data_IF_281257376130
#
_entry.id   IF_281257376130
#
_cell.length_a   1.000
_cell.length_b   1.000
_cell.length_c   1.000
_cell.angle_alpha   90.00
_cell.angle_beta   90.00
_cell.angle_gamma   90.00
#
_symmetry.space_group_name_H-M   'P 1'
#
loop_
_entity.id
_entity.type
_entity.pdbx_description
1 polymer ?
#
# COMPACT_ATOMS: atom_id res chain seq x y z
N UNK A 1 -46.58 -14.12 51.25
CA UNK A 1 -45.64 -13.44 50.96
C UNK A 1 -44.73 -13.86 49.69
N UNK A 2 -44.32 -15.93 49.54
CA UNK A 2 -43.45 -16.53 48.76
C UNK A 2 -43.77 -17.00 47.45
N UNK A 3 -44.97 -16.46 47.23
CA UNK A 3 -45.38 -17.15 46.22
C UNK A 3 -44.74 -15.73 44.82
N UNK A 4 -45.20 -14.27 44.88
CA UNK A 4 -44.45 -13.64 44.11
C UNK A 4 -43.32 -13.41 43.66
N UNK A 5 -42.27 -13.43 44.15
CA UNK A 5 -40.87 -13.88 43.86
C UNK A 5 -40.70 -15.16 42.46
N UNK A 6 -41.15 -16.54 42.62
CA UNK A 6 -41.60 -17.46 41.68
C UNK A 6 -42.15 -17.17 40.26
N UNK A 7 -42.67 -16.23 40.50
CA UNK A 7 -43.04 -15.19 39.29
C UNK A 7 -42.37 -14.78 38.46
N UNK A 8 -41.13 -13.52 39.53
CA UNK A 8 -40.06 -12.77 39.01
C UNK A 8 -39.08 -13.60 38.48
N UNK A 9 -39.19 -14.82 39.02
CA UNK A 9 -37.59 -15.60 38.38
C UNK A 9 -38.00 -16.41 37.15
N UNK A 10 -39.36 -16.42 36.72
CA UNK A 10 -39.39 -17.01 35.80
C UNK A 10 -39.39 -16.30 34.90
N UNK A 11 -40.14 -15.12 34.97
CA UNK A 11 -39.63 -13.94 33.80
C UNK A 11 -38.68 -13.70 33.67
N UNK A 12 -37.77 -13.59 34.73
CA UNK A 12 -36.28 -12.85 34.65
C UNK A 12 -35.65 -14.33 33.51
N UNK A 13 -35.65 -15.41 34.10
CA UNK A 13 -35.31 -16.57 32.74
C UNK A 13 -36.20 -16.65 31.85
N UNK A 14 -37.09 -16.25 31.50
CA UNK A 14 -37.55 -16.02 30.01
C UNK A 14 -36.94 -14.93 28.72
N UNK A 15 -36.32 -13.95 29.81
CA UNK A 15 -35.82 -12.49 29.11
C UNK A 15 -34.13 -12.81 28.43
N UNK A 16 -33.75 -14.16 28.76
CA UNK A 16 -32.07 -14.17 28.29
C UNK A 16 -32.28 -15.45 26.87
N UNK A 17 -33.53 -15.60 26.12
CA UNK A 17 -33.73 -16.27 25.03
C UNK A 17 -33.35 -15.49 24.29
N UNK A 18 -32.71 -14.89 24.09
CA UNK A 18 -32.07 -13.38 22.96
C UNK A 18 -31.23 -14.93 21.67
N UNK A 19 -32.28 -15.37 20.72
CA UNK A 19 -31.98 -15.88 19.48
C UNK A 19 -30.79 -14.57 18.71
N UNK A 20 -29.59 -14.78 18.78
CA UNK A 20 -29.44 -14.17 17.62
C UNK A 20 -29.53 -14.96 16.21
N UNK A 21 -30.69 -14.52 15.44
CA UNK A 21 -30.41 -15.46 14.02
C UNK A 21 -29.21 -14.53 13.41
N UNK A 22 -28.39 -15.12 12.70
CA UNK A 22 -27.70 -14.66 11.70
C UNK A 22 -28.23 -13.79 10.32
N UNK A 23 -28.71 -12.94 10.67
CA UNK A 23 -28.90 -12.54 9.27
C UNK A 23 -28.34 -12.40 8.24
N UNK A 24 -28.30 -13.66 7.49
CA UNK A 24 -27.93 -13.84 6.06
C UNK A 24 -28.42 -12.42 4.93
N UNK A 25 -28.19 -11.57 4.70
CA UNK A 25 -28.19 -10.99 3.24
C UNK A 25 -27.69 -11.01 2.44
N UNK A 26 -27.97 -11.50 1.25
CA UNK A 26 -28.16 -12.02 0.07
C UNK A 26 -28.39 -11.32 -0.84
N UNK A 27 -27.25 -10.83 -1.01
CA UNK A 27 -26.63 -9.66 -1.90
C UNK A 27 -26.31 -10.18 -2.88
N UNK A 28 -26.98 -9.64 -3.99
CA UNK A 28 -26.91 -9.56 -5.43
C UNK A 28 -25.56 -10.27 -6.20
N UNK A 29 -25.42 -11.16 -6.22
CA UNK A 29 -23.48 -11.72 -6.50
C UNK A 29 -22.87 -11.10 -7.86
N UNK A 30 -22.21 -10.13 -7.97
CA UNK A 30 -21.51 -10.01 -8.97
C UNK A 30 -20.92 -10.86 -9.36
N UNK A 31 -20.38 -11.02 -10.76
CA UNK A 31 -19.55 -11.81 -11.37
C UNK A 31 -17.99 -11.08 -11.05
N UNK A 32 -17.21 -12.48 -10.95
CA UNK A 32 -16.44 -12.16 -9.99
C UNK A 32 -15.07 -11.46 -11.36
N UNK A 33 -14.71 -10.61 -10.42
CA UNK A 33 -13.98 -9.63 -11.66
C UNK A 33 -11.85 -10.11 -11.26
N UNK A 34 -11.40 -9.69 -12.34
CA UNK A 34 -9.97 -10.05 -11.69
C UNK A 34 -9.03 -8.95 -11.18
N UNK A 35 -8.76 -9.69 -9.67
CA UNK A 35 -7.54 -8.87 -9.15
C UNK A 35 -6.48 -8.86 -9.79
N UNK A 36 -5.68 -7.52 -9.97
CA UNK A 36 -4.45 -7.27 -10.65
C UNK A 36 -3.75 -6.36 -9.97
N UNK A 37 -2.77 -6.84 -9.23
CA UNK A 37 -1.39 -6.09 -8.42
C UNK A 37 -0.20 -6.27 -9.01
N UNK A 38 0.37 -5.35 -9.89
CA UNK A 38 1.44 -5.57 -10.71
C UNK A 38 1.95 -4.07 -10.42
N UNK A 39 3.54 -4.49 -10.06
CA UNK A 39 4.45 -2.97 -10.33
C UNK A 39 6.09 -3.21 -11.44
N UNK A 40 6.37 -2.35 -11.69
CA UNK A 40 7.32 -2.60 -12.29
C UNK A 40 8.37 -1.09 -11.85
N UNK A 41 9.65 -1.67 -12.12
CA UNK A 41 10.77 -0.48 -11.09
C UNK A 41 12.39 -0.49 -12.39
N UNK A 42 13.16 0.79 -11.81
CA UNK A 42 14.05 0.75 -12.87
C UNK A 42 15.57 -0.06 -11.71
N UNK A 43 14.81 -0.68 -10.79
CA UNK A 43 16.06 -1.23 -9.71
C UNK A 43 15.92 -3.22 -10.58
N UNK A 44 17.32 -3.19 -10.73
CA UNK A 44 17.33 -4.34 -11.17
C UNK A 44 17.30 -6.04 -10.34
N UNK A 45 15.88 -6.28 -10.56
CA UNK A 45 15.48 -7.51 -10.04
C UNK A 45 14.64 -8.23 -10.88
N UNK A 46 13.83 -9.49 -10.30
CA UNK A 46 12.18 -9.80 -10.35
C UNK A 46 11.55 -8.97 -10.24
N UNK A 47 10.46 -8.42 -10.62
CA UNK A 47 9.45 -7.89 -10.58
C UNK A 47 7.85 -9.19 -10.66
N UNK A 48 7.09 -8.65 -9.49
CA UNK A 48 6.28 -9.65 -9.24
C UNK A 48 4.68 -9.03 -9.79
N UNK A 49 3.99 -9.46 -10.47
CA UNK A 49 2.56 -9.50 -10.84
C UNK A 49 1.63 -10.34 -9.71
N UNK A 50 0.41 -9.46 -9.27
CA UNK A 50 -0.26 -11.14 -8.64
C UNK A 50 -1.81 -11.08 -9.08
N UNK A 51 -2.52 -12.21 -9.59
CA UNK A 51 -3.16 -12.21 -10.23
C UNK A 51 -4.40 -12.78 -9.41
N UNK A 52 -5.43 -12.55 -9.26
CA UNK A 52 -6.39 -13.34 -8.46
C UNK A 52 -8.05 -13.14 -9.08
N UNK A 53 -9.37 -13.66 -8.67
CA UNK A 53 -10.45 -13.21 -8.62
C UNK A 53 -10.92 -12.68 -7.39
N UNK A 54 -11.88 -11.68 -7.44
CA UNK A 54 -12.41 -11.53 -6.03
C UNK A 54 -13.54 -12.05 -5.80
N UNK A 55 -13.09 -12.08 -4.37
CA UNK A 55 -14.35 -13.36 -3.41
C UNK A 55 -15.81 -12.24 -3.20
N UNK A 56 -17.06 -12.89 -2.78
CA UNK A 56 -17.96 -12.29 -1.92
C UNK A 56 -17.69 -11.86 -0.72
N UNK A 57 -18.08 -10.47 -0.93
CA UNK A 57 -17.85 -9.79 0.68
C UNK A 57 -17.27 -11.04 2.12
N UNK A 58 -18.61 -12.00 2.06
CA UNK A 58 -18.58 -12.95 3.55
C UNK A 58 -17.97 -13.85 3.52
N UNK A 59 -17.56 -14.07 2.04
CA UNK A 59 -16.69 -16.02 2.07
C UNK A 59 -15.14 -14.78 1.74
N UNK A 60 -14.84 -15.21 2.61
CA UNK A 60 -12.72 -14.39 2.58
C UNK A 60 -12.38 -15.97 2.70
N UNK A 61 -12.46 -16.54 2.56
CA UNK A 61 -11.94 -17.66 2.73
C UNK A 61 -11.81 -18.06 0.83
N UNK A 62 -12.38 -18.11 0.16
CA UNK A 62 -12.08 -18.63 -1.60
C UNK A 62 -11.43 -17.54 -2.17
N UNK A 63 -10.65 -16.81 -1.73
CA UNK A 63 -9.95 -16.45 -3.02
C UNK A 63 -9.11 -17.29 -3.60
N UNK A 64 -9.57 -17.73 -5.00
CA UNK A 64 -9.17 -18.13 -5.97
C UNK A 64 -8.19 -17.23 -7.16
N UNK A 65 -6.96 -18.38 -7.47
CA UNK A 65 -5.80 -17.13 -7.76
C UNK A 65 -5.71 -17.50 -9.07
N UNK A 66 -5.60 -17.05 -10.28
CA UNK A 66 -5.36 -17.20 -11.72
C UNK A 66 -4.39 -17.97 -12.09
N UNK A 67 -4.34 -18.96 -13.05
CA UNK A 67 -3.17 -19.86 -13.09
C UNK A 67 -3.66 -19.75 -15.28
N UNK A 68 -2.38 -19.66 -15.62
CA UNK A 68 -2.13 -20.08 -17.13
C UNK A 68 -2.10 -18.71 -17.88
N UNK A 69 -2.29 -17.21 -16.80
CA UNK A 69 -2.19 -15.90 -17.79
C UNK A 69 -0.79 -15.62 -18.52
N UNK A 70 -0.96 -15.18 -19.21
CA UNK A 70 0.37 -14.23 -20.55
C UNK A 70 0.07 -13.15 -20.09
N UNK A 71 1.05 -12.73 -18.99
CA UNK A 71 1.73 -11.65 -18.16
C UNK A 71 2.83 -10.92 -19.23
N UNK A 72 2.72 -9.37 -19.76
CA UNK A 72 4.27 -8.73 -19.88
C UNK A 72 3.97 -7.21 -19.62
N UNK A 73 4.62 -6.71 -19.62
CA UNK A 73 5.17 -5.31 -19.45
C UNK A 73 5.58 -5.16 -21.28
N UNK A 74 5.73 -3.73 -21.80
CA UNK A 74 6.28 -3.29 -22.55
C UNK A 74 6.47 -1.66 -23.14
N UNK A 75 6.84 -1.31 -22.96
CA UNK A 75 7.17 0.31 -23.71
C UNK A 75 7.37 0.67 -24.90
N UNK A 76 6.69 -0.55 -25.70
CA UNK A 76 5.92 -0.20 -27.00
C UNK A 76 7.58 -0.50 -28.12
N UNK A 77 8.47 -0.85 -27.52
CA UNK A 77 10.10 -1.18 -28.49
C UNK A 77 9.83 -2.68 -27.79
N UNK A 78 10.98 -2.85 -26.74
CA UNK A 78 11.00 -3.66 -26.14
C UNK A 78 9.36 -4.83 -24.90
N UNK A 79 9.66 -6.11 -24.52
CA UNK A 79 8.87 -6.53 -23.97
C UNK A 79 9.05 -7.61 -23.02
N UNK A 80 9.01 -7.45 -21.89
CA UNK A 80 9.13 -8.64 -20.52
C UNK A 80 8.10 -9.20 -20.11
N UNK A 81 8.04 -10.36 -20.07
CA UNK A 81 7.53 -11.31 -19.47
C UNK A 81 7.47 -11.73 -18.50
N UNK A 82 6.09 -11.73 -17.58
CA UNK A 82 6.36 -12.58 -16.43
C UNK A 82 5.54 -13.95 -16.30
N UNK A 83 6.60 -14.49 -15.92
CA UNK A 83 6.48 -16.23 -15.86
C UNK A 83 5.89 -17.04 -14.64
N UNK A 84 4.42 -17.66 -15.19
CA UNK A 84 3.92 -18.30 -13.44
C UNK A 84 4.68 -19.06 -12.58
N UNK A 85 4.94 -18.26 -11.80
CA UNK A 85 5.65 -19.05 -10.33
C UNK A 85 4.61 -20.27 -10.03
N UNK A 86 5.13 -21.74 -9.90
CA UNK A 86 4.83 -22.70 -9.45
C UNK A 86 4.99 -23.08 -8.10
N UNK A 87 5.30 -22.51 -7.62
CA UNK A 87 5.26 -22.82 -5.82
C UNK A 87 4.21 -21.53 -5.50
N UNK A 88 4.21 -20.40 -6.19
CA UNK A 88 3.16 -19.76 -5.53
C UNK A 88 2.22 -19.57 -6.54
N UNK A 89 0.88 -19.86 -6.06
CA UNK A 89 -0.36 -20.13 -6.69
C UNK A 89 -0.51 -18.22 -7.80
N UNK A 90 -0.99 -18.31 -8.85
CA UNK A 90 -1.48 -16.71 -9.32
C UNK A 90 -0.24 -15.28 -8.95
N UNK A 91 1.06 -15.80 -8.72
CA UNK A 91 2.37 -15.10 -8.89
C UNK A 91 2.77 -15.14 -10.32
N UNK A 92 3.63 -14.09 -10.95
CA UNK A 92 4.10 -13.87 -11.85
C UNK A 92 5.12 -13.37 -11.74
N UNK A 93 6.50 -13.65 -11.94
CA UNK A 93 7.50 -12.90 -11.55
C UNK A 93 8.55 -12.94 -13.26
N UNK A 94 8.52 -11.94 -13.40
CA UNK A 94 10.17 -11.38 -14.53
C UNK A 94 11.45 -12.01 -14.19
N UNK A 95 11.96 -12.90 -15.00
CA UNK A 95 13.58 -12.65 -15.28
C UNK A 95 14.28 -11.29 -14.60
N UNK A 96 15.24 -11.23 -13.90
CA UNK A 96 15.93 -10.03 -13.28
C UNK A 96 15.90 -9.08 -14.53
N UNK A 97 15.09 -7.82 -14.43
CA UNK A 97 15.15 -7.16 -15.93
C UNK A 97 15.13 -5.17 -14.53
N UNK A 98 15.63 -4.46 -15.46
CA UNK A 98 15.43 -3.12 -14.70
C UNK A 98 14.46 -1.71 -15.88
N UNK A 99 13.50 -1.66 -15.38
CA UNK A 99 13.04 -0.54 -16.31
C UNK A 99 14.00 0.62 -16.75
N UNK A 100 13.52 1.63 -17.46
CA UNK A 100 13.94 2.82 -18.11
C UNK A 100 13.45 3.75 -17.51
N UNK A 101 13.86 4.37 -16.82
CA UNK A 101 12.99 6.17 -16.36
C UNK A 101 12.62 6.64 -17.68
N UNK A 102 11.71 7.64 -16.95
CA UNK A 102 11.01 8.54 -18.21
C UNK A 102 10.53 7.99 -19.71
N UNK A 103 10.09 6.56 -18.91
CA UNK A 103 9.67 5.81 -20.15
C UNK A 103 8.24 5.15 -19.70
N UNK A 104 6.92 5.62 -20.65
CA UNK A 104 5.64 5.09 -19.84
C UNK A 104 5.58 3.32 -20.70
N UNK A 105 5.16 2.55 -19.44
CA UNK A 105 5.12 1.46 -19.49
C UNK A 105 3.45 0.61 -19.89
N UNK A 106 3.35 -0.14 -20.23
CA UNK A 106 1.93 -0.91 -20.81
C UNK A 106 2.31 -1.94 -19.97
N UNK A 107 1.42 -2.50 -19.72
CA UNK A 107 1.26 -3.51 -18.20
C UNK A 107 0.20 -4.46 -19.00
N UNK A 108 0.33 -5.47 -19.93
CA UNK A 108 -0.86 -6.57 -20.30
C UNK A 108 -1.21 -7.86 -19.77
N UNK A 109 -2.34 -8.47 -19.68
CA UNK A 109 -2.64 -9.11 -18.82
C UNK A 109 -3.72 -10.05 -19.67
N UNK A 110 -3.87 -11.24 -20.58
CA UNK A 110 -4.59 -12.13 -20.75
C UNK A 110 -4.71 -13.30 -20.09
N UNK A 111 -5.66 -13.21 -19.88
CA UNK A 111 -6.40 -14.64 -18.66
C UNK A 111 -7.54 -15.86 -19.46
N UNK A 112 -6.83 -16.42 -19.80
CA UNK A 112 -7.79 -17.80 -20.54
C UNK A 112 -9.12 -18.44 -19.52
N UNK A 113 -9.80 -17.78 -19.94
CA UNK A 113 -11.48 -18.34 -19.85
C UNK A 113 -11.56 -19.97 -20.02
N UNK A 114 -12.71 -20.31 -19.47
CA UNK A 114 -12.98 -22.03 -19.32
C UNK A 114 -13.49 -22.25 -20.61
N UNK A 115 -14.70 -21.70 -21.39
CA UNK A 115 -14.84 -21.26 -22.43
C UNK A 115 -14.58 -21.18 -24.20
N UNK A 116 -12.87 -21.09 -23.63
CA UNK A 116 -11.95 -20.77 -24.63
C UNK A 116 -11.67 -19.39 -25.02
N UNK A 117 -12.58 -18.33 -24.18
CA UNK A 117 -12.36 -16.90 -24.70
C UNK A 117 -11.33 -16.38 -23.80
N UNK A 118 -10.91 -15.38 -23.93
CA UNK A 118 -9.80 -14.68 -22.95
C UNK A 118 -9.94 -13.01 -22.97
N UNK A 119 -10.22 -13.08 -21.63
CA UNK A 119 -9.76 -11.50 -20.93
C UNK A 119 -8.69 -10.76 -21.05
N UNK A 120 -9.30 -10.01 -21.71
CA UNK A 120 -7.70 -8.61 -21.89
C UNK A 120 -7.68 -7.86 -21.24
N UNK A 121 -6.62 -7.41 -20.38
CA UNK A 121 -6.61 -6.15 -19.27
C UNK A 121 -5.38 -5.84 -20.10
N UNK A 122 -5.26 -4.28 -19.88
CA UNK A 122 -3.60 -3.47 -19.84
C UNK A 122 -3.99 -2.40 -18.79
N UNK A 123 -3.04 -2.13 -18.40
CA UNK A 123 -2.76 -0.56 -18.02
C UNK A 123 -1.72 0.54 -18.38
N UNK A 124 -1.31 1.67 -18.07
CA UNK A 124 -0.56 2.42 -18.42
C UNK A 124 0.06 3.15 -17.12
N UNK A 125 1.19 3.01 -16.89
CA UNK A 125 2.13 3.60 -15.87
C UNK A 125 3.57 4.37 -16.52
N UNK A 126 3.39 5.49 -16.15
CA UNK A 126 4.88 6.44 -16.92
C UNK A 126 6.03 6.28 -15.82
N UNK A 127 7.13 5.91 -15.65
CA UNK A 127 7.71 5.10 -14.78
C UNK A 127 8.87 6.72 -15.03
N UNK A 128 8.76 7.35 -13.37
CA UNK A 128 9.25 8.57 -13.05
C UNK A 128 10.70 8.54 -13.38
N UNK A 129 11.25 9.82 -13.38
CA UNK A 129 12.96 10.54 -13.24
C UNK A 129 12.93 11.63 -12.83
N UNK A 130 12.47 11.58 -10.96
CA UNK A 130 11.92 12.62 -10.30
C UNK A 130 13.24 12.61 -9.56
N UNK A 131 13.96 11.57 -8.85
CA UNK A 131 14.97 11.84 -7.80
C UNK A 131 16.42 11.14 -7.77
N UNK A 132 17.56 11.77 -8.80
CA UNK A 132 18.93 11.13 -8.50
C UNK A 132 19.41 10.15 -7.47
N UNK A 133 19.29 10.79 -6.62
CA UNK A 133 20.15 10.31 -4.83
C UNK A 133 19.38 11.25 -3.94
N UNK A 134 19.71 10.17 -2.97
CA UNK A 134 19.60 11.08 -1.33
C UNK A 134 20.48 10.87 -0.50
N UNK A 135 21.09 12.39 -0.45
CA UNK A 135 22.23 12.80 -0.32
C UNK A 135 22.90 12.77 1.25
N UNK A 136 21.94 12.33 2.13
CA UNK A 136 22.08 11.99 3.79
C UNK A 136 20.44 11.56 4.27
N UNK A 137 20.54 9.93 5.28
CA UNK A 137 19.48 10.35 6.14
C UNK A 137 19.80 10.38 7.67
N UNK A 138 18.80 11.13 8.04
CA UNK A 138 19.20 11.50 9.61
C UNK A 138 18.05 11.50 10.37
N UNK A 139 18.32 10.49 11.61
CA UNK A 139 17.18 9.99 12.81
C UNK A 139 17.62 11.22 13.95
N UNK A 140 16.78 11.56 14.09
CA UNK A 140 16.79 12.46 15.27
C UNK A 140 15.60 12.82 15.98
N UNK A 141 15.30 13.42 17.32
CA UNK A 141 14.17 13.09 17.92
C UNK A 141 13.32 14.34 17.44
N UNK A 142 12.22 13.94 17.53
CA UNK A 142 11.14 15.15 18.02
C UNK A 142 11.22 15.88 18.66
N UNK A 143 11.33 17.50 18.46
CA UNK A 143 11.23 18.49 19.54
C UNK A 143 10.33 19.09 20.12
N UNK A 144 9.42 18.50 19.70
CA UNK A 144 7.95 19.01 20.12
C UNK A 144 7.73 20.51 19.75
N UNK A 145 8.82 21.51 18.58
CA UNK A 145 8.44 22.81 18.66
C UNK A 145 8.46 23.48 17.43
N UNK A 146 7.92 22.47 16.43
CA UNK A 146 6.93 22.44 15.52
C UNK A 146 5.48 22.06 15.18
N UNK A 147 4.48 23.16 15.49
CA UNK A 147 3.56 23.79 15.53
C UNK A 147 2.29 23.20 14.71
N UNK A 148 2.76 22.28 13.46
CA UNK A 148 2.71 22.07 12.35
C UNK A 148 1.87 20.33 12.37
N UNK A 149 2.46 19.57 13.83
CA UNK A 149 2.15 18.50 14.23
C UNK A 149 1.38 18.18 15.42
N UNK A 150 -0.06 17.55 14.90
CA UNK A 150 -0.90 17.48 16.05
C UNK A 150 -0.18 16.94 17.28
N UNK A 151 -0.64 17.54 18.37
CA UNK A 151 -0.85 17.26 20.00
C UNK A 151 -0.59 15.61 20.43
N UNK A 152 -1.51 14.70 19.71
CA UNK A 152 -1.56 13.23 20.15
C UNK A 152 0.40 12.91 19.83
N UNK A 153 1.20 13.41 18.93
CA UNK A 153 2.53 12.95 19.10
C UNK A 153 3.80 13.75 20.12
N UNK A 154 3.15 14.22 21.09
CA UNK A 154 3.64 15.13 21.82
C UNK A 154 4.53 14.22 22.84
N UNK A 155 5.02 13.03 22.50
CA UNK A 155 5.68 12.44 23.19
C UNK A 155 7.10 11.96 23.37
N UNK A 156 8.32 12.47 23.90
CA UNK A 156 9.81 12.32 24.17
C UNK A 156 10.32 11.07 23.34
N UNK A 157 9.25 10.39 22.96
CA UNK A 157 9.65 8.86 22.96
C UNK A 157 9.79 8.80 21.17
N UNK A 158 9.66 9.59 20.00
CA UNK A 158 10.15 9.26 19.21
C UNK A 158 10.98 9.56 18.08
N UNK A 159 11.77 8.66 17.44
CA UNK A 159 13.03 9.21 16.70
C UNK A 159 12.07 9.56 14.98
N UNK A 160 12.25 10.45 14.55
CA UNK A 160 12.02 10.22 13.10
C UNK A 160 13.42 10.21 11.67
N UNK A 161 12.58 10.41 10.94
CA UNK A 161 13.68 9.45 10.04
C UNK A 161 13.45 10.63 8.90
N UNK A 162 14.34 11.27 8.65
CA UNK A 162 14.43 12.83 7.67
C UNK A 162 14.94 12.33 6.40
N UNK A 163 14.82 12.15 5.05
CA UNK A 163 15.56 12.23 3.82
C UNK A 163 16.90 13.08 3.80
N UNK A 164 17.16 13.53 3.06
CA UNK A 164 17.67 14.93 2.29
C UNK A 164 18.12 14.73 0.75
N UNK A 165 17.56 14.89 -0.10
CA UNK A 165 17.39 14.75 -1.30
C UNK A 165 17.30 16.21 -2.47
N UNK A 166 17.50 16.09 -3.43
CA UNK A 166 16.71 17.12 -5.02
C UNK A 166 15.84 16.38 -5.40
N UNK A 167 14.92 17.06 -5.34
CA UNK A 167 13.39 16.42 -6.17
C UNK A 167 13.18 17.48 -7.24
N UNK A 168 12.82 17.11 -8.52
CA UNK A 168 12.39 18.32 -9.90
C UNK A 168 10.96 18.24 -9.04
N UNK A 169 10.18 19.50 -9.31
CA UNK A 169 8.98 19.68 -9.33
C UNK A 169 7.99 18.99 -9.95
N UNK A 170 7.26 17.89 -9.51
CA UNK A 170 6.39 17.76 -10.44
C UNK A 170 5.00 17.15 -9.82
N UNK A 171 4.41 18.02 -10.00
CA UNK A 171 2.80 17.55 -8.94
C UNK A 171 2.16 15.88 -9.75
N UNK A 172 2.57 15.64 -10.93
CA UNK A 172 2.21 14.16 -10.73
C UNK A 172 2.96 13.17 -10.40
N UNK A 173 4.02 13.53 -9.48
CA UNK A 173 4.69 12.35 -8.69
C UNK A 173 4.48 12.61 -6.96
N UNK A 174 4.62 11.52 -6.42
CA UNK A 174 5.06 11.58 -5.28
C UNK A 174 5.24 10.54 -4.69
N UNK A 175 5.93 10.59 -3.54
CA UNK A 175 6.94 9.49 -3.02
C UNK A 175 6.23 8.63 -1.93
N UNK A 176 6.66 7.26 -2.01
CA UNK A 176 6.59 6.03 -0.65
C UNK A 176 7.70 6.06 -0.85
N UNK A 177 8.57 6.19 0.66
CA UNK A 177 9.17 5.46 1.11
C UNK A 177 9.26 3.68 1.53
N UNK A 178 10.48 3.12 1.65
CA UNK A 178 10.21 1.92 2.16
C UNK A 178 11.19 1.93 3.15
N UNK A 179 10.78 1.53 4.56
CA UNK A 179 12.06 1.19 5.40
C UNK A 179 12.17 0.07 5.67
N UNK A 180 13.65 -0.33 5.68
CA UNK A 180 13.89 -1.81 6.44
C UNK A 180 15.21 -1.04 7.55
N UNK A 181 15.08 -2.16 8.73
CA UNK A 181 16.01 -1.74 9.76
C UNK A 181 16.58 -3.43 10.10
N UNK A 182 18.07 -3.42 9.91
CA UNK A 182 18.55 -4.44 9.67
C UNK A 182 18.05 -5.53 8.77
N UNK A 183 17.75 -5.00 7.38
CA UNK A 183 17.40 -5.91 6.08
C UNK A 183 16.23 -6.10 6.60
N UNK A 184 15.34 -6.17 7.67
CA UNK A 184 13.72 -6.12 7.84
C UNK A 184 13.25 -5.31 7.29
N UNK A 185 12.11 -5.28 6.51
CA UNK A 185 10.99 -4.43 6.31
C UNK A 185 10.18 -3.95 6.95
N UNK A 186 10.12 -2.75 7.12
CA UNK A 186 9.10 -1.77 8.13
C UNK A 186 7.94 -1.75 7.93
N UNK A 187 7.72 -1.37 6.64
CA UNK A 187 6.30 -1.39 5.58
C UNK A 187 5.75 -1.77 4.59
N UNK A 188 5.43 -2.81 5.21
CA UNK A 188 5.01 -3.73 4.91
C UNK A 188 3.62 -4.45 4.08
N UNK A 189 3.22 -3.54 5.34
CA UNK A 189 1.28 -3.52 5.37
C UNK A 189 0.98 -2.32 4.90
N UNK A 190 -0.15 -2.07 4.08
CA UNK A 190 -0.54 -0.29 4.02
C UNK A 190 -0.83 0.49 5.05
N UNK A 191 -0.83 -0.29 6.01
CA UNK A 191 -1.01 0.46 7.20
C UNK A 191 -0.19 0.93 7.95
N UNK A 192 1.23 0.66 7.69
CA UNK A 192 2.53 1.26 7.57
C UNK A 192 3.35 1.89 6.90
N UNK A 193 2.66 1.68 5.40
CA UNK A 193 3.32 1.88 3.96
C UNK A 193 2.60 3.69 4.15
N UNK A 194 3.76 4.77 5.00
CA UNK A 194 3.07 6.10 4.95
C UNK A 194 3.59 6.32 3.51
N UNK A 195 2.34 6.69 2.51
CA UNK A 195 1.95 7.93 2.10
C UNK A 195 2.30 8.98 2.52
N UNK A 196 3.57 10.03 2.45
CA UNK A 196 3.97 10.59 3.56
C UNK A 196 3.03 12.01 3.30
N UNK A 197 2.05 12.26 4.26
CA UNK A 197 1.43 13.36 4.19
C UNK A 197 2.19 14.65 4.83
N UNK A 198 1.85 15.47 3.51
CA UNK A 198 2.50 17.13 4.10
C UNK A 198 1.52 17.95 4.20
N UNK A 199 2.32 18.11 5.53
CA UNK A 199 1.29 19.61 6.60
C UNK A 199 0.07 19.11 7.26
N UNK A 200 -0.12 19.08 8.20
CA UNK A 200 -0.82 18.88 9.68
C UNK A 200 -2.44 18.02 8.76
N UNK A 201 -2.51 17.21 9.19
CA UNK A 201 -3.78 16.66 8.58
C UNK A 201 -4.46 15.61 7.74
N UNK A 202 -4.93 14.53 8.08
CA UNK A 202 -4.96 13.67 7.15
C UNK A 202 -5.39 13.89 5.44
N UNK A 203 -4.86 13.70 4.30
CA UNK A 203 -5.34 14.32 3.46
C UNK A 203 -3.99 14.95 2.57
N UNK A 204 -3.44 15.27 2.60
CA UNK A 204 -2.25 15.89 2.30
C UNK A 204 -1.19 14.93 1.82
N UNK A 205 -0.33 15.13 0.79
CA UNK A 205 0.89 14.59 0.05
C UNK A 205 1.73 15.13 -0.24
N UNK A 206 3.22 14.65 -0.06
CA UNK A 206 4.56 15.22 -0.49
C UNK A 206 3.81 14.80 -2.63
N UNK A 207 3.80 15.96 -2.91
CA UNK A 207 4.67 15.82 -4.39
C UNK A 207 5.97 16.59 -4.80
N UNK A 208 6.54 16.29 -5.41
CA UNK A 208 7.90 16.95 -5.69
C UNK A 208 8.09 18.55 -5.19
N UNK A 209 7.00 19.59 -6.17
CA UNK A 209 6.60 20.81 -5.84
C UNK A 209 6.87 21.20 -4.71
N UNK A 210 5.93 20.60 -3.87
CA UNK A 210 6.09 21.01 -2.22
C UNK A 210 7.32 20.85 -1.41
N UNK A 211 7.86 20.12 -1.54
CA UNK A 211 9.41 19.49 -0.80
C UNK A 211 9.79 20.74 -0.80
N UNK A 212 10.65 20.86 -2.44
CA UNK A 212 11.37 21.98 -2.92
C UNK A 212 10.68 23.39 -2.22
N UNK A 213 9.47 24.03 -2.64
CA UNK A 213 8.93 25.16 -2.39
C UNK A 213 8.94 25.30 -0.70
N UNK A 214 9.19 24.50 0.64
CA UNK A 214 8.76 24.99 1.79
C UNK A 214 9.97 24.24 2.87
N UNK A 215 11.11 24.66 1.99
CA UNK A 215 12.56 24.62 2.62
C UNK A 215 12.36 23.44 4.15
N UNK A 216 11.11 22.81 3.97
CA UNK A 216 11.09 21.69 5.66
C UNK A 216 11.35 20.59 5.16
N UNK A 217 12.05 20.08 6.49
CA UNK A 217 12.68 18.66 6.78
C UNK A 217 11.30 17.81 6.93
N UNK A 218 11.22 17.01 6.30
CA UNK A 218 9.68 16.19 6.17
C UNK A 218 10.19 14.66 6.47
N UNK A 219 9.80 14.18 7.49
CA UNK A 219 10.11 12.98 8.06
C UNK A 219 8.91 11.57 7.22
N UNK A 220 10.32 10.33 6.72
CA UNK A 220 9.10 9.63 6.01
C UNK A 220 8.95 8.60 7.06
N UNK A 221 9.34 8.53 7.94
CA UNK A 221 9.11 7.21 9.53
C UNK A 221 9.54 7.53 10.20
N UNK A 222 8.82 6.86 11.45
CA UNK A 222 9.26 7.06 12.48
C UNK A 222 9.59 5.94 13.97
N UNK A 223 10.33 5.82 14.99
CA UNK A 223 10.74 4.84 15.40
C UNK A 223 10.26 5.40 16.97
N UNK A 224 9.49 4.65 17.42
CA UNK A 224 9.07 4.55 19.09
C UNK A 224 10.42 4.69 19.73
N UNK A 225 10.95 5.21 20.77
CA UNK A 225 12.09 5.41 21.65
C UNK A 225 12.37 3.65 22.38
N UNK A 226 13.59 3.64 22.07
CA UNK A 226 13.76 2.32 22.52
C UNK A 226 13.93 1.39 21.00
N UNK A 227 13.03 1.07 19.90
CA UNK A 227 13.37 0.79 18.86
C UNK A 227 14.31 0.08 18.29
N UNK A 228 15.09 1.61 18.11
CA UNK A 228 16.10 1.61 17.69
C UNK A 228 17.63 1.52 18.36
N UNK A 229 18.41 0.78 18.55
CA UNK A 229 19.87 0.64 19.05
C UNK A 229 21.22 1.13 18.51
N UNK A 230 21.76 1.55 19.43
CA UNK A 230 23.35 1.76 18.78
C UNK A 230 23.50 0.81 17.52
N UNK A 231 24.38 1.25 16.64
CA UNK A 231 24.33 0.36 15.27
C UNK A 231 23.60 -0.63 14.47
N UNK A 232 22.32 0.03 14.89
CA UNK A 232 21.29 -0.24 13.88
C UNK A 232 21.22 0.05 12.64
N UNK A 233 21.52 -0.66 11.45
CA UNK A 233 21.17 -0.18 10.15
C UNK A 233 19.93 -0.13 9.71
N UNK A 234 19.66 1.23 9.24
CA UNK A 234 18.50 1.78 8.40
C UNK A 234 18.63 2.36 6.85
N UNK A 235 17.69 1.71 6.12
CA UNK A 235 17.69 1.33 4.83
C UNK A 235 16.64 2.18 4.52
N UNK A 236 16.61 3.20 3.53
CA UNK A 236 15.49 3.79 2.86
C UNK A 236 15.04 3.70 1.42
N UNK A 237 14.78 2.94 1.07
CA UNK A 237 14.37 3.12 -0.81
C UNK A 237 13.14 4.09 -0.62
N UNK A 238 13.26 4.62 -1.40
CA UNK A 238 12.22 6.42 -1.67
C UNK A 238 11.53 5.94 -3.32
N UNK A 239 10.37 5.50 -3.25
CA UNK A 239 10.19 4.98 -4.68
C UNK A 239 9.13 6.26 -5.14
N UNK A 240 9.48 7.10 -6.26
CA UNK A 240 8.88 7.91 -6.73
C UNK A 240 7.92 7.17 -7.76
N UNK A 241 6.37 7.68 -7.78
CA UNK A 241 5.31 6.82 -8.06
C UNK A 241 4.54 7.83 -8.72
N UNK A 242 3.77 7.59 -9.82
CA UNK A 242 2.43 8.22 -10.46
C UNK A 242 1.62 8.84 -8.98
N UNK A 243 1.05 9.78 -9.33
CA UNK A 243 0.12 10.71 -8.20
C UNK A 243 -1.02 9.70 -8.23
N UNK A 244 -1.79 9.55 -9.53
CA UNK A 244 -2.56 8.77 -9.30
C UNK A 244 -3.59 7.87 -8.63
N UNK A 245 -2.49 7.07 -8.16
CA UNK A 245 -2.00 5.80 -7.38
C UNK A 245 -2.46 6.58 -6.15
N UNK A 246 -2.29 7.68 -5.40
CA UNK A 246 -3.02 8.26 -4.11
C UNK A 246 -4.49 7.65 -4.17
N UNK A 247 -5.45 7.86 -5.15
CA UNK A 247 -6.78 7.39 -5.27
C UNK A 247 -6.91 6.19 -5.18
N UNK A 248 -5.82 5.29 -5.66
CA UNK A 248 -6.25 4.02 -5.36
C UNK A 248 -6.33 3.44 -4.14
N UNK A 249 -5.11 4.12 -3.37
CA UNK A 249 -4.64 3.58 -2.31
C UNK A 249 -5.75 4.32 -0.61
N UNK A 250 -6.20 5.44 -1.45
CA UNK A 250 -7.43 6.13 -0.14
C UNK A 250 -8.57 5.08 -0.55
N UNK A 251 -8.80 4.82 -1.33
CA UNK A 251 -10.13 4.05 -1.84
C UNK A 251 -9.68 2.35 -1.07
N UNK A 252 -8.87 1.68 -1.08
CA UNK A 252 -8.45 0.73 -0.71
C UNK A 252 -8.34 0.58 1.03
N UNK A 253 -7.95 1.89 1.60
CA UNK A 253 -7.71 1.97 3.23
C UNK A 253 -8.97 1.96 3.33
N UNK A 254 -10.27 3.06 2.92
CA UNK A 254 -11.42 3.10 3.42
C UNK A 254 -12.02 1.91 2.81
N UNK A 255 -11.89 1.10 2.10
CA UNK A 255 -12.79 -0.33 2.27
C UNK A 255 -12.12 -1.15 3.29
N UNK A 256 -11.09 -1.38 3.58
CA UNK A 256 -10.52 -2.31 4.79
C UNK A 256 -11.22 -1.49 6.02
N UNK A 257 -11.36 -0.44 6.08
CA UNK A 257 -12.07 0.40 7.66
C UNK A 257 -13.31 0.27 7.93
N UNK A 258 -14.08 -0.12 6.34
CA UNK A 258 -15.59 -0.08 6.21
C UNK A 258 -16.11 -1.23 7.30
N UNK A 259 -17.06 -0.38 7.92
CA UNK A 259 -18.05 -1.39 9.09
C UNK A 259 -19.28 -1.53 8.10
N UNK A 260 -19.74 -2.99 8.33
CA UNK A 260 -20.59 -3.64 7.16
C UNK A 260 -22.03 -2.96 7.85
N UNK A 261 -22.23 -2.37 8.87
CA UNK A 261 -23.24 -2.02 9.17
C UNK A 261 -23.49 -0.74 8.81
N UNK A 262 -22.52 0.00 8.40
CA UNK A 262 -22.18 1.67 7.93
C UNK A 262 -22.92 1.65 6.35
N UNK A 263 -22.48 0.39 5.59
CA UNK A 263 -23.22 0.36 3.96
C UNK A 263 -22.41 -0.24 3.20
N UNK A 264 -22.61 -0.73 2.07
CA UNK A 264 -21.24 -1.52 1.58
C UNK A 264 -20.16 -0.83 1.30
N UNK A 265 -18.74 -1.44 0.77
CA UNK A 265 -17.96 -0.74 0.92
C UNK A 265 -17.81 -0.27 -0.58
N UNK A 266 -17.09 1.03 -0.21
CA UNK A 266 -16.97 1.71 -1.88
C UNK A 266 -16.13 0.81 -2.84
N UNK A 267 -16.69 0.98 -4.04
CA UNK A 267 -15.81 0.13 -5.09
C UNK A 267 -14.53 0.96 -5.14
N UNK A 268 -13.34 -0.10 -4.92
CA UNK A 268 -11.92 0.63 -4.71
C UNK A 268 -11.78 0.99 -6.31
N UNK A 269 -10.98 2.18 -6.21
CA UNK A 269 -10.61 2.52 -7.94
C UNK A 269 -9.50 2.03 -8.16
N UNK A 270 -9.62 1.37 -9.72
CA UNK A 270 -8.59 1.01 -10.84
C UNK A 270 -8.08 1.61 -11.72
N UNK A 271 -6.91 1.58 -12.12
CA UNK A 271 -6.54 1.89 -13.52
C UNK A 271 -5.94 0.74 -14.66
N UNK A 272 -6.65 -0.21 -14.29
CA UNK A 272 -6.71 -1.36 -14.95
C UNK A 272 -8.21 -1.42 -16.17
N UNK A 273 -7.85 -1.82 -17.15
CA UNK A 273 -8.84 -1.57 -18.57
C UNK A 273 -9.00 -3.15 -18.88
N UNK A 274 -10.64 -3.26 -19.43
CA UNK A 274 -11.43 -2.49 -19.09
C UNK A 274 -12.15 -2.87 -17.47
N UNK A 275 -12.56 -1.35 -17.09
CA UNK A 275 -12.97 -1.65 -15.23
C UNK A 275 -13.91 -2.26 -14.98
N UNK A 276 -14.42 -2.81 -15.67
CA UNK A 276 -16.07 -3.40 -15.78
C UNK A 276 -15.45 -5.18 -15.32
N UNK A 277 -14.24 -5.24 -15.89
CA UNK A 277 -13.69 -6.98 -15.56
C UNK A 277 -13.04 -6.79 -14.75
N UNK A 278 -12.11 -6.06 -13.96
CA UNK A 278 -11.15 -6.34 -13.30
C UNK A 278 -10.76 -4.97 -12.12
N UNK A 279 -10.09 -5.02 -11.30
CA UNK A 279 -9.38 -4.29 -9.73
C UNK A 279 -8.46 -3.88 -10.17
N UNK A 280 -7.85 -3.51 -9.02
CA UNK A 280 -6.59 -3.43 -8.33
C UNK A 280 -5.63 -2.52 -9.22
N UNK A 281 -4.59 -2.59 -9.15
CA UNK A 281 -3.77 -1.19 -9.67
C UNK A 281 -2.04 -1.75 -10.05
N UNK A 282 -1.91 -0.94 -11.39
CA UNK A 282 -0.32 -1.32 -12.11
C UNK A 282 0.30 -0.01 -11.61
N UNK A 283 1.47 0.02 -11.01
CA UNK A 283 2.53 1.37 -11.03
C UNK A 283 3.82 0.82 -11.46
N UNK A 284 4.85 2.11 -12.06
CA UNK A 284 5.81 1.67 -12.00
C UNK A 284 6.49 2.84 -11.18
N UNK A 285 7.87 2.90 -10.98
CA UNK A 285 8.31 3.36 -9.79
C UNK A 285 10.01 3.76 -9.93
N UNK A 286 10.63 4.98 -9.60
CA UNK A 286 11.88 5.09 -9.63
C UNK A 286 12.24 5.02 -8.22
N UNK A 287 13.07 3.91 -8.11
CA UNK A 287 13.46 3.40 -6.71
C UNK A 287 15.01 4.38 -6.02
N UNK A 288 15.24 5.19 -5.58
CA UNK A 288 16.67 5.55 -4.80
C UNK A 288 16.74 5.27 -3.18
N UNK A 289 17.81 4.57 -3.12
CA UNK A 289 18.10 3.93 -2.12
C UNK A 289 19.35 4.69 -0.93
N UNK A 290 19.46 4.73 -0.05
CA UNK A 290 20.03 5.40 0.51
C UNK A 290 20.02 4.36 2.37
N UNK A 291 20.93 4.63 2.97
CA UNK A 291 21.66 3.77 4.27
C UNK A 291 22.28 4.63 5.30
N UNK A 292 21.91 4.98 6.66
CA UNK A 292 22.38 4.98 7.27
C UNK A 292 22.70 4.15 8.80
N UNK A 293 23.47 4.41 10.08
CA UNK A 293 23.74 3.51 11.08
C UNK A 293 23.24 4.73 12.07
N UNK A 294 22.25 4.34 12.76
CA UNK A 294 21.79 5.18 14.00
C UNK A 294 23.13 5.15 14.92
N UNK A 295 22.85 6.07 15.54
CA UNK A 295 24.27 6.74 16.33
C UNK A 295 23.34 7.43 17.55
N UNK A 296 23.41 6.67 18.66
CA UNK A 296 22.21 6.96 19.62
C UNK A 296 23.44 8.11 20.25
N UNK A 297 22.44 9.27 20.37
CA UNK A 297 23.18 10.84 20.45
C UNK A 297 23.26 11.16 21.95
N UNK A 298 22.40 10.31 22.65
CA UNK A 298 22.19 10.36 24.17
C UNK A 298 22.93 9.99 25.32
N UNK A 299 23.54 9.38 24.66
CA UNK A 299 24.80 8.60 25.54
C UNK A 299 25.81 9.55 25.75
N UNK A 300 25.79 10.91 26.65
CA UNK A 300 26.39 11.43 27.23
C UNK A 300 27.33 10.54 27.59
N UNK A 301 28.79 10.59 27.49
CA UNK A 301 29.95 10.79 27.85
C UNK A 301 29.38 10.64 29.34
#
# INVERSE_FOLDING_TARGET
MKSWYKGLVICALLGFASCTEDVVIDLEKGDPMIGVEASFSNELKCHEAILSYTADFYNKDDIRMVKGATVYVTDGIDTVFYYEDLEREGYYVTEPVAGKKNTLYRLCVDVPESDGDVVRLFSESLLPDNVETIDSIVIKPYNGADDSLPSVFLFDTIEWVYPYFQSLPNPEIIYMPIIYKNDTLLTDTLTQSMLIPVGGYAGYYINGSEMLAANKEIPVYYFMKRKLKEDDRIRLDLCSIPSDYISYYYTLIMSLGSNPMMGAPANVKTNIQPSDKAVGWFFTSSVVTAETVFKDQYKKQ
#
